data_IF_009387656289
#
_entry.id   IF_009387656289
#
_cell.length_a   1.000
_cell.length_b   1.000
_cell.length_c   1.000
_cell.angle_alpha   90.00
_cell.angle_beta   90.00
_cell.angle_gamma   90.00
#
_symmetry.space_group_name_H-M   'P 1'
#
loop_
_entity.id
_entity.type
_entity.pdbx_description
1 polymer ?
#
# COMPACT_ATOMS: atom_id res chain seq x y z
N UNK A 1 34.71 72.19 5.84
CA UNK A 1 35.80 72.40 6.42
C UNK A 1 36.76 71.56 7.42
N UNK A 2 38.01 71.16 6.70
CA UNK A 2 38.54 70.33 7.82
C UNK A 2 38.25 68.83 7.73
N UNK A 3 39.13 68.09 6.92
CA UNK A 3 40.38 67.58 6.93
C UNK A 3 40.60 67.11 8.29
N UNK A 4 41.13 65.26 8.14
CA UNK A 4 42.06 64.50 8.58
C UNK A 4 42.07 62.99 7.31
N UNK A 5 42.78 63.08 6.79
CA UNK A 5 44.05 62.79 7.06
C UNK A 5 44.26 61.16 7.27
N UNK A 6 45.19 60.55 6.02
CA UNK A 6 45.29 59.21 5.66
C UNK A 6 46.53 57.98 7.17
N UNK A 7 46.23 56.66 6.91
CA UNK A 7 47.12 56.01 7.46
C UNK A 7 47.32 54.77 7.23
N UNK A 8 47.90 54.40 6.09
CA UNK A 8 48.41 52.69 5.89
C UNK A 8 49.41 52.14 7.05
N UNK A 9 48.60 51.23 7.48
CA UNK A 9 50.18 49.98 7.41
C UNK A 9 49.76 48.82 7.84
N UNK A 10 50.40 47.76 7.07
CA UNK A 10 51.14 46.35 8.05
C UNK A 10 50.25 45.35 8.23
N UNK A 11 50.39 44.53 7.51
CA UNK A 11 50.53 42.85 7.96
C UNK A 11 51.18 43.10 9.91
N UNK A 12 51.06 41.76 10.20
CA UNK A 12 51.81 40.83 11.02
C UNK A 12 50.58 39.69 11.71
N UNK A 13 51.29 38.14 11.09
CA UNK A 13 51.80 37.36 12.20
C UNK A 13 50.53 36.72 12.98
N UNK A 14 49.99 35.43 12.88
CA UNK A 14 49.81 34.52 13.93
C UNK A 14 49.09 34.38 15.21
N UNK A 15 49.19 33.20 15.87
CA UNK A 15 48.19 31.87 15.25
C UNK A 15 47.45 30.89 15.79
N UNK A 16 46.98 30.25 15.34
CA UNK A 16 46.29 28.49 16.25
C UNK A 16 45.19 29.09 17.70
N UNK A 17 44.30 28.88 17.62
CA UNK A 17 43.45 28.15 18.66
C UNK A 17 41.75 28.58 18.15
N UNK A 18 40.54 27.73 18.13
CA UNK A 18 39.95 26.50 18.93
C UNK A 18 38.93 26.11 18.66
N UNK A 19 38.64 25.07 18.71
CA UNK A 19 37.44 24.25 18.32
C UNK A 19 35.84 25.27 18.80
N UNK A 20 35.07 24.89 17.82
CA UNK A 20 33.81 24.93 17.70
C UNK A 20 32.99 24.12 17.13
N UNK A 21 32.77 22.65 17.66
CA UNK A 21 32.09 22.26 16.59
C UNK A 21 30.23 22.61 16.47
N UNK A 22 29.92 23.05 15.42
CA UNK A 22 28.29 23.73 15.45
C UNK A 22 27.60 22.13 14.55
N UNK A 23 26.99 21.95 15.04
CA UNK A 23 25.93 20.73 15.33
C UNK A 23 24.85 20.91 13.70
N UNK A 24 24.49 20.56 12.82
CA UNK A 24 23.45 20.74 11.73
C UNK A 24 21.98 20.27 12.28
N UNK A 25 21.09 20.71 12.84
CA UNK A 25 20.37 20.28 13.65
C UNK A 25 19.14 19.60 12.29
N UNK A 26 18.60 18.45 12.79
CA UNK A 26 17.49 17.81 12.04
C UNK A 26 16.93 18.43 10.98
N UNK A 27 16.29 18.07 9.82
CA UNK A 27 15.83 18.48 8.88
C UNK A 27 14.90 17.10 8.55
N UNK A 28 13.46 17.16 10.09
CA UNK A 28 12.81 16.12 9.11
C UNK A 28 12.23 15.92 7.94
N UNK A 29 12.18 14.65 6.90
CA UNK A 29 11.64 15.37 5.42
C UNK A 29 10.08 15.17 5.48
N UNK A 30 9.38 15.95 5.28
CA UNK A 30 7.57 16.08 4.80
C UNK A 30 7.30 14.54 3.70
N UNK A 31 6.10 13.95 3.90
CA UNK A 31 6.07 13.21 3.00
C UNK A 31 5.83 13.72 1.73
N UNK A 32 6.69 12.62 0.63
CA UNK A 32 6.79 13.39 -0.22
C UNK A 32 5.64 12.76 -1.07
N UNK A 33 5.08 14.42 -2.14
CA UNK A 33 4.11 13.62 -3.37
C UNK A 33 5.00 12.85 -4.83
N UNK A 34 4.72 12.02 -5.24
CA UNK A 34 5.26 11.57 -6.17
C UNK A 34 4.42 11.42 -7.26
N UNK A 35 4.73 11.99 -8.82
CA UNK A 35 4.20 12.14 -9.55
C UNK A 35 3.66 10.78 -9.96
N UNK A 36 2.43 11.17 -11.08
CA UNK A 36 1.96 9.37 -11.13
C UNK A 36 2.68 8.76 -12.18
N UNK A 37 2.20 7.12 -11.38
CA UNK A 37 3.49 6.39 -12.68
C UNK A 37 3.03 6.35 -13.71
N UNK A 38 4.02 6.04 -15.05
CA UNK A 38 3.67 6.23 -15.93
C UNK A 38 2.90 5.13 -17.03
N UNK A 39 2.15 4.02 -16.10
CA UNK A 39 1.34 3.15 -16.31
C UNK A 39 -0.13 3.31 -16.05
N UNK A 40 -0.40 4.61 -15.15
CA UNK A 40 -1.66 5.04 -14.70
C UNK A 40 -1.50 6.44 -15.54
N UNK A 41 -0.34 7.43 -16.06
CA UNK A 41 -0.64 8.41 -16.95
C UNK A 41 -1.11 7.90 -18.05
N UNK A 42 -0.41 6.31 -18.72
CA UNK A 42 -1.23 6.11 -19.82
C UNK A 42 -2.78 5.53 -20.06
N UNK A 43 -2.83 5.57 -19.08
CA UNK A 43 -4.26 5.19 -18.16
C UNK A 43 -5.27 6.57 -18.78
N UNK A 44 -4.79 7.43 -17.90
CA UNK A 44 -5.65 8.45 -17.80
C UNK A 44 -5.24 9.70 -19.35
N UNK A 45 -4.16 9.08 -20.26
CA UNK A 45 -3.96 9.68 -21.84
C UNK A 45 -5.19 9.07 -22.66
N UNK A 46 -5.37 7.52 -22.21
CA UNK A 46 -6.19 7.08 -22.04
C UNK A 46 -7.85 7.66 -22.86
N UNK A 47 -8.20 8.05 -21.03
CA UNK A 47 -9.68 8.65 -20.80
C UNK A 47 -9.97 9.76 -21.14
N UNK A 48 -8.87 10.21 -20.47
CA UNK A 48 -9.05 11.87 -20.79
C UNK A 48 -7.89 12.69 -22.22
N UNK A 49 -8.21 13.01 -22.84
CA UNK A 49 -8.76 13.80 -24.28
C UNK A 49 -7.87 14.91 -23.66
N UNK A 50 -6.31 15.09 -23.21
CA UNK A 50 -5.91 16.01 -23.32
C UNK A 50 -5.71 16.83 -24.78
N UNK A 51 -4.84 18.02 -24.89
CA UNK A 51 -4.99 18.20 -26.08
C UNK A 51 -3.61 18.20 -27.12
N UNK A 52 -2.75 17.36 -26.50
CA UNK A 52 -1.36 16.71 -27.07
C UNK A 52 -0.84 15.79 -26.31
N UNK A 53 0.20 15.04 -27.02
CA UNK A 53 0.82 13.98 -26.59
C UNK A 53 2.42 14.16 -25.34
N UNK A 54 3.22 13.34 -25.22
CA UNK A 54 4.51 13.60 -24.23
C UNK A 54 5.58 14.83 -25.30
N UNK A 55 5.11 14.55 -26.61
CA UNK A 55 6.05 15.29 -27.59
C UNK A 55 5.60 16.30 -28.04
N UNK A 56 4.36 16.69 -27.19
CA UNK A 56 4.46 17.97 -27.50
C UNK A 56 3.36 18.40 -29.34
N UNK A 57 3.10 16.62 -29.94
CA UNK A 57 2.28 17.10 -31.46
C UNK A 57 0.53 16.82 -30.49
N UNK A 58 -0.17 17.78 -31.48
CA UNK A 58 -1.66 17.89 -31.25
C UNK A 58 -2.61 17.14 -31.56
N UNK A 59 -3.66 16.24 -30.79
CA UNK A 59 -4.47 15.56 -31.33
C UNK A 59 -5.56 15.90 -32.57
N UNK A 60 -5.30 16.85 -33.18
CA UNK A 60 -6.52 17.47 -34.17
C UNK A 60 -6.27 16.28 -35.22
N UNK A 61 -7.59 15.89 -36.00
CA UNK A 61 -7.79 15.31 -36.58
C UNK A 61 -7.19 13.61 -37.05
N UNK A 62 -6.79 13.27 -35.51
CA UNK A 62 -6.30 11.65 -35.70
C UNK A 62 -7.77 10.88 -35.29
N UNK A 63 -7.88 9.55 -36.42
CA UNK A 63 -9.22 8.97 -35.72
C UNK A 63 -8.40 7.69 -34.76
N UNK A 64 -9.05 7.65 -33.48
CA UNK A 64 -8.65 6.92 -32.58
C UNK A 64 -9.71 5.66 -31.76
N UNK A 65 -10.67 5.44 -33.43
CA UNK A 65 -11.62 4.43 -32.92
C UNK A 65 -11.37 3.54 -33.53
N UNK A 66 -10.32 3.14 -34.14
CA UNK A 66 -9.36 2.01 -34.58
C UNK A 66 -9.38 0.84 -33.96
N UNK A 67 -9.48 -0.75 -34.30
CA UNK A 67 -8.95 -1.76 -34.17
C UNK A 67 -7.26 -2.19 -33.85
N UNK A 68 -6.26 -0.81 -33.46
CA UNK A 68 -5.08 -0.95 -33.12
C UNK A 68 -4.67 -0.01 -32.47
N UNK A 69 -5.68 0.63 -31.60
CA UNK A 69 -5.66 1.75 -30.13
C UNK A 69 -5.58 1.19 -28.96
N UNK A 70 -4.26 0.89 -28.62
CA UNK A 70 -4.04 0.75 -26.84
C UNK A 70 -4.98 1.07 -25.90
N UNK A 71 -5.57 1.94 -26.40
CA UNK A 71 -6.52 2.94 -25.07
C UNK A 71 -7.96 2.28 -25.08
N UNK A 72 -8.08 1.62 -26.17
CA UNK A 72 -9.70 0.70 -25.99
C UNK A 72 -9.91 -0.32 -24.87
N UNK A 73 -9.58 -0.37 -24.26
CA UNK A 73 -9.40 -1.48 -23.15
C UNK A 73 -10.97 -1.41 -22.21
N UNK A 74 -11.72 -0.52 -22.18
CA UNK A 74 -12.76 -0.55 -21.38
C UNK A 74 -13.72 0.30 -22.63
N UNK A 75 -13.85 0.78 -23.43
CA UNK A 75 -15.08 1.14 -24.34
C UNK A 75 -16.43 0.57 -24.32
N UNK A 76 -17.33 1.58 -23.41
CA UNK A 76 -18.56 0.87 -23.35
C UNK A 76 -18.88 -0.10 -22.30
N UNK A 77 -17.47 0.63 -21.39
CA UNK A 77 -17.54 0.38 -19.76
C UNK A 77 -18.63 1.55 -19.15
N UNK A 78 -19.77 0.23 -18.68
CA UNK A 78 -21.39 0.94 -17.86
C UNK A 78 -20.71 1.73 -16.02
N UNK A 79 -19.14 1.32 -15.64
CA UNK A 79 -19.05 1.78 -14.75
C UNK A 79 -19.62 0.97 -13.58
N UNK A 80 -20.30 -0.02 -13.96
CA UNK A 80 -21.16 -1.05 -12.85
C UNK A 80 -20.20 -1.66 -11.88
N UNK A 81 -20.32 -2.82 -10.75
CA UNK A 81 -19.29 -3.64 -10.15
C UNK A 81 -19.24 -5.12 -11.04
N UNK A 82 -17.79 -5.48 -11.48
CA UNK A 82 -18.26 -6.65 -12.07
C UNK A 82 -18.27 -7.78 -11.09
N UNK A 83 -19.41 -8.65 -12.13
CA UNK A 83 -20.58 -9.42 -11.28
C UNK A 83 -19.72 -10.64 -10.42
N UNK A 84 -18.81 -11.21 -10.79
CA UNK A 84 -17.78 -12.39 -10.12
C UNK A 84 -16.95 -11.79 -8.70
N UNK A 85 -16.44 -10.34 -8.92
CA UNK A 85 -16.30 -9.17 -7.36
C UNK A 85 -16.94 -9.37 -6.72
N UNK A 86 -18.62 -8.89 -7.03
CA UNK A 86 -19.95 -8.79 -6.25
C UNK A 86 -20.10 -10.19 -5.49
N UNK A 87 -20.66 -11.27 -6.68
CA UNK A 87 -20.81 -12.20 -5.89
C UNK A 87 -19.79 -12.97 -4.74
N UNK A 88 -18.44 -12.83 -4.69
CA UNK A 88 -17.80 -12.92 -4.24
C UNK A 88 -17.12 -12.51 -2.58
N UNK A 89 -17.55 -10.80 -2.55
CA UNK A 89 -17.94 -10.07 -1.45
C UNK A 89 -19.24 -10.83 -0.64
N UNK A 90 -20.58 -10.71 -1.41
CA UNK A 90 -21.60 -11.37 -1.07
C UNK A 90 -21.61 -12.68 -0.31
N UNK A 91 -20.95 -13.61 -1.10
CA UNK A 91 -20.39 -14.44 -0.37
C UNK A 91 -19.58 -14.73 0.99
N UNK A 92 -18.74 -13.84 0.92
CA UNK A 92 -17.79 -13.68 1.74
C UNK A 92 -18.82 -12.73 3.03
N UNK A 93 -19.52 -11.99 2.82
CA UNK A 93 -20.49 -11.33 3.83
C UNK A 93 -21.59 -12.09 4.55
N UNK A 94 -22.16 -12.80 3.62
CA UNK A 94 -23.12 -14.21 4.08
C UNK A 94 -22.10 -15.33 5.04
N UNK A 95 -21.00 -15.67 4.61
CA UNK A 95 -20.33 -16.22 5.78
C UNK A 95 -20.12 -17.68 5.03
N UNK A 96 -19.74 -18.30 3.79
CA UNK A 96 -19.82 -19.26 2.76
C UNK A 96 -18.85 -19.28 2.35
N UNK A 97 -18.12 -18.11 1.72
CA UNK A 97 -17.42 -17.64 0.82
C UNK A 97 -16.33 -17.32 1.42
N UNK A 98 -14.42 -18.20 1.39
CA UNK A 98 -13.32 -17.36 2.11
C UNK A 98 -13.13 -16.24 1.01
N UNK A 99 -11.92 -15.67 1.80
CA UNK A 99 -11.38 -14.22 1.49
C UNK A 99 -10.71 -14.34 0.44
N UNK A 100 -9.91 -15.46 0.02
CA UNK A 100 -9.42 -15.91 -1.35
C UNK A 100 -10.08 -15.95 -2.38
N UNK A 101 -11.38 -16.22 -2.33
CA UNK A 101 -12.01 -15.63 -3.58
C UNK A 101 -12.46 -14.45 -4.11
N UNK A 102 -12.11 -13.24 -3.08
CA UNK A 102 -12.63 -12.15 -3.49
C UNK A 102 -11.70 -11.69 -3.92
N UNK A 103 -9.77 -11.91 -3.58
CA UNK A 103 -8.99 -11.78 -4.69
C UNK A 103 -8.35 -12.49 -5.57
N UNK A 104 -9.13 -13.29 -5.82
CA UNK A 104 -9.29 -13.87 -7.23
C UNK A 104 -10.37 -13.66 -7.90
N UNK A 105 -11.13 -13.02 -7.58
CA UNK A 105 -11.99 -12.12 -8.49
C UNK A 105 -11.30 -11.00 -9.02
N UNK A 106 -10.67 -10.43 -8.22
CA UNK A 106 -9.68 -9.46 -8.36
C UNK A 106 -9.02 -9.50 -9.66
N UNK A 107 -8.65 -10.41 -10.00
CA UNK A 107 -7.52 -10.57 -10.79
C UNK A 107 -7.51 -10.38 -12.15
N UNK A 108 -9.31 -10.44 -12.53
CA UNK A 108 -9.60 -9.65 -14.07
C UNK A 108 -10.41 -9.06 -14.00
N UNK A 109 -11.40 -8.03 -12.76
CA UNK A 109 -11.65 -7.21 -12.34
C UNK A 109 -11.53 -6.12 -13.09
N UNK A 110 -11.89 -5.32 -13.77
CA UNK A 110 -11.53 -3.68 -13.74
C UNK A 110 -12.41 -2.76 -12.30
N UNK A 111 -11.12 -2.33 -11.84
CA UNK A 111 -11.77 -1.49 -10.76
C UNK A 111 -11.50 0.44 -11.10
N UNK A 112 -11.25 1.33 -9.98
CA UNK A 112 -11.33 2.22 -10.35
C UNK A 112 -10.65 3.29 -9.48
N UNK A 113 -9.29 3.65 -9.82
CA UNK A 113 -8.24 4.64 -8.96
C UNK A 113 -9.04 5.85 -8.82
N UNK A 114 -8.84 6.31 -7.80
CA UNK A 114 -9.03 7.99 -7.70
C UNK A 114 -7.75 8.87 -7.91
N UNK A 115 -8.25 9.62 -8.90
CA UNK A 115 -7.06 10.70 -8.90
C UNK A 115 -7.59 12.15 -8.88
N UNK A 116 -6.87 13.25 -8.15
CA UNK A 116 -7.30 14.59 -8.20
C UNK A 116 -6.05 15.51 -8.59
N UNK A 117 -6.90 16.68 -9.12
CA UNK A 117 -5.84 17.58 -9.71
C UNK A 117 -4.84 18.37 -7.97
N UNK A 118 -3.76 18.02 -8.60
CA UNK A 118 -2.42 18.47 -7.58
C UNK A 118 -2.56 20.10 -7.66
N UNK A 119 -2.98 21.30 -7.02
CA UNK A 119 -2.55 22.56 -6.69
C UNK A 119 -1.12 22.41 -6.84
N UNK A 120 -0.53 23.13 -7.95
CA UNK A 120 0.43 23.34 -8.19
C UNK A 120 1.74 23.97 -7.49
N UNK A 121 2.83 23.91 -6.82
CA UNK A 121 3.81 24.65 -6.30
C UNK A 121 4.05 26.04 -7.55
N UNK A 122 3.62 27.00 -6.59
CA UNK A 122 4.20 28.46 -7.10
C UNK A 122 5.40 28.24 -7.05
N UNK A 123 6.22 28.18 -7.91
CA UNK A 123 7.74 27.93 -8.26
C UNK A 123 7.80 29.86 -9.73
N UNK A 124 8.79 30.39 -8.60
CA UNK A 124 9.37 32.13 -9.50
C UNK A 124 10.79 30.84 -10.73
N UNK A 125 10.34 31.36 -11.44
CA UNK A 125 10.64 31.35 -12.70
C UNK A 125 12.31 32.18 -12.69
N UNK A 126 13.14 31.81 -13.53
CA UNK A 126 14.77 32.74 -13.24
C UNK A 126 14.73 34.02 -13.79
N UNK A 127 13.47 34.59 -14.31
CA UNK A 127 13.12 36.02 -14.72
C UNK A 127 11.74 36.78 -14.11
N UNK A 128 11.24 36.17 -12.73
CA UNK A 128 10.06 36.60 -11.92
C UNK A 128 8.92 36.25 -12.48
N UNK A 129 8.56 35.69 -13.50
CA UNK A 129 7.29 35.28 -14.12
C UNK A 129 6.64 34.40 -13.08
N UNK A 130 5.49 34.40 -12.97
CA UNK A 130 4.91 33.05 -12.23
C UNK A 130 4.29 32.27 -13.57
N UNK A 131 5.16 30.93 -14.02
CA UNK A 131 4.82 29.92 -14.68
C UNK A 131 3.56 29.33 -13.83
N UNK A 132 2.69 29.40 -13.69
CA UNK A 132 1.27 28.67 -13.69
C UNK A 132 2.11 26.99 -14.06
N UNK A 133 2.41 26.26 -13.73
CA UNK A 133 2.73 24.71 -13.72
C UNK A 133 1.48 24.17 -14.24
N UNK A 134 1.46 23.54 -15.33
CA UNK A 134 -0.03 22.76 -15.63
C UNK A 134 -0.27 21.41 -14.21
N UNK A 135 -1.88 21.46 -14.21
CA UNK A 135 -2.02 20.97 -12.84
C UNK A 135 -1.60 19.25 -13.09
N UNK A 136 -0.91 19.19 -12.14
CA UNK A 136 -0.01 17.61 -12.11
C UNK A 136 -1.31 16.70 -11.19
N UNK A 137 -1.91 15.75 -11.50
CA UNK A 137 -2.50 14.59 -11.25
C UNK A 137 -2.13 14.21 -10.47
N UNK A 138 -2.43 13.73 -9.04
CA UNK A 138 -1.64 12.55 -8.37
C UNK A 138 -3.05 11.57 -8.09
N UNK A 139 -2.33 10.07 -7.74
CA UNK A 139 -2.82 9.72 -6.53
C UNK A 139 -3.02 9.48 -5.44
N UNK A 140 -4.47 9.41 -4.93
CA UNK A 140 -4.80 9.40 -3.78
C UNK A 140 -4.39 8.44 -2.96
N UNK A 141 -3.82 8.71 -1.89
CA UNK A 141 -3.52 7.44 -1.08
C UNK A 141 -3.79 7.59 -0.01
N UNK A 142 -4.09 6.69 0.71
CA UNK A 142 -4.92 7.03 2.28
C UNK A 142 -4.08 6.00 3.32
N UNK A 143 -4.07 6.42 4.53
CA UNK A 143 -3.43 6.00 5.92
C UNK A 143 -4.50 4.63 6.44
N UNK A 144 -4.25 3.50 6.99
CA UNK A 144 -4.70 2.77 7.30
C UNK A 144 -4.92 2.44 8.91
N UNK A 145 -6.10 2.28 9.92
CA UNK A 145 -6.54 2.53 10.50
C UNK A 145 -4.48 1.90 11.55
N UNK A 146 -4.16 1.03 11.00
CA UNK A 146 -2.30 0.99 11.56
C UNK A 146 -1.28 1.62 11.34
N UNK A 147 -2.01 2.67 10.45
CA UNK A 147 -0.68 3.60 9.93
C UNK A 147 -0.44 3.13 8.36
N UNK A 148 -0.16 1.79 7.99
CA UNK A 148 -0.03 1.52 6.63
C UNK A 148 -0.52 2.51 5.35
N UNK A 149 0.26 2.74 4.49
CA UNK A 149 -0.40 3.60 3.51
C UNK A 149 -0.93 2.28 2.36
N UNK A 150 -2.16 3.29 2.02
CA UNK A 150 -3.22 1.56 1.34
C UNK A 150 -3.85 2.70 0.07
N UNK A 151 -3.53 2.23 -1.22
CA UNK A 151 -4.43 2.51 -2.29
C UNK A 151 -5.82 2.12 -2.35
N UNK A 152 -6.66 3.22 -2.36
CA UNK A 152 -8.14 3.17 -2.46
C UNK A 152 -8.28 2.52 -4.06
N UNK A 153 -8.92 1.55 -4.24
CA UNK A 153 -10.09 1.20 -5.41
C UNK A 153 -11.16 1.43 -5.17
N UNK A 154 -12.31 0.80 -6.42
CA UNK A 154 -13.07 0.92 -6.19
C UNK A 154 -13.71 0.21 -6.87
N UNK A 155 -14.72 -0.67 -6.68
CA UNK A 155 -15.64 -1.44 -8.08
C UNK A 155 -16.77 -0.85 -8.98
N UNK A 156 -16.94 0.74 -8.60
CA UNK A 156 -17.66 1.13 -9.90
C UNK A 156 -17.91 2.91 -9.36
N UNK A 157 -17.51 3.61 -10.04
CA UNK A 157 -18.02 5.18 -10.69
C UNK A 157 -18.60 5.74 -9.33
N UNK A 158 -20.09 5.34 -9.24
CA UNK A 158 -21.01 5.78 -8.02
C UNK A 158 -20.18 5.50 -6.78
N UNK A 159 -19.44 4.45 -6.29
CA UNK A 159 -18.80 3.99 -4.98
C UNK A 159 -17.56 5.51 -4.34
N UNK A 160 -16.98 5.70 -6.22
CA UNK A 160 -15.71 6.40 -6.10
C UNK A 160 -16.19 7.61 -6.03
N UNK A 161 -17.28 8.31 -6.93
CA UNK A 161 -17.89 9.74 -6.77
C UNK A 161 -18.43 9.78 -5.12
N UNK A 162 -18.89 8.91 -4.71
CA UNK A 162 -20.34 9.17 -3.00
C UNK A 162 -18.39 9.24 -2.31
N UNK A 163 -17.49 8.76 -2.28
CA UNK A 163 -16.33 8.91 -1.21
C UNK A 163 -15.38 10.16 -1.76
N UNK A 164 -15.26 10.73 -3.34
CA UNK A 164 -14.87 12.13 -3.03
C UNK A 164 -15.14 12.28 -4.69
N UNK A 165 -16.12 13.41 -4.28
CA UNK A 165 -16.88 13.93 -5.62
C UNK A 165 -15.70 14.23 -6.53
N UNK A 166 -15.07 15.39 -6.06
CA UNK A 166 -14.12 15.73 -6.85
C UNK A 166 -12.80 14.59 -7.37
N UNK A 167 -12.42 13.46 -7.51
CA UNK A 167 -11.86 12.86 -7.90
C UNK A 167 -12.41 12.37 -9.25
N UNK A 168 -11.10 12.35 -9.96
CA UNK A 168 -11.62 11.38 -11.36
C UNK A 168 -11.59 10.16 -11.23
N UNK A 169 -12.73 9.31 -11.83
CA UNK A 169 -12.16 7.80 -11.84
C UNK A 169 -11.05 7.52 -13.22
N UNK A 170 -10.30 6.66 -12.51
CA UNK A 170 -9.44 5.76 -14.14
C UNK A 170 -10.00 4.56 -13.80
N UNK A 171 -10.44 4.12 -14.50
CA UNK A 171 -10.32 2.06 -15.06
C UNK A 171 -9.19 1.33 -15.61
N UNK A 172 -8.50 0.52 -14.33
CA UNK A 172 -7.66 -0.50 -14.59
C UNK A 172 -7.74 -1.30 -14.21
N UNK A 173 -8.09 -2.92 -14.68
CA UNK A 173 -7.88 -4.01 -14.06
C UNK A 173 -6.93 -3.99 -12.95
N UNK A 174 -7.36 -4.67 -11.85
CA UNK A 174 -6.65 -4.70 -10.48
C UNK A 174 -5.34 -5.03 -10.35
N UNK A 175 -4.91 -5.82 -11.36
CA UNK A 175 -3.38 -6.18 -11.40
C UNK A 175 -2.67 -5.22 -11.53
N UNK A 176 -3.17 -4.54 -12.44
CA UNK A 176 -2.22 -2.97 -12.60
C UNK A 176 -2.42 -2.44 -11.24
N UNK A 177 -3.28 -1.65 -10.94
CA UNK A 177 -3.44 -0.89 -9.92
C UNK A 177 -2.80 -1.43 -8.43
N UNK A 178 -2.54 -2.87 -8.14
CA UNK A 178 -1.72 -3.77 -7.58
C UNK A 178 -0.22 -3.08 -7.51
N UNK A 179 0.14 -3.06 -8.87
CA UNK A 179 1.57 -2.97 -9.28
C UNK A 179 1.83 -1.37 -8.92
N UNK A 180 0.30 -0.69 -9.38
CA UNK A 180 0.53 0.99 -9.06
C UNK A 180 1.39 1.18 -7.50
N UNK A 181 0.45 0.34 -6.64
CA UNK A 181 0.04 0.71 -5.06
C UNK A 181 1.69 0.04 -4.70
N UNK A 182 2.44 -0.97 -4.96
CA UNK A 182 3.64 -1.81 -4.77
C UNK A 182 4.71 -0.61 -5.47
N UNK A 183 4.60 0.09 -6.06
CA UNK A 183 5.43 0.83 -6.98
C UNK A 183 5.52 2.87 -6.22
N UNK A 184 4.47 2.63 -5.32
CA UNK A 184 4.23 4.13 -4.73
C UNK A 184 4.50 4.11 -3.67
N UNK A 185 4.97 2.61 -3.08
CA UNK A 185 4.78 1.81 -1.51
C UNK A 185 4.08 1.70 -0.75
N UNK A 186 2.59 1.50 -1.28
CA UNK A 186 1.42 1.16 -0.48
C UNK A 186 1.85 -0.44 -0.49
N UNK A 187 1.32 -0.53 0.91
CA UNK A 187 1.43 -2.42 1.53
C UNK A 187 0.01 -2.99 1.44
N UNK A 188 -1.10 -1.87 1.10
CA UNK A 188 -2.34 -2.60 0.89
C UNK A 188 -3.21 -1.75 -0.08
N UNK A 189 -4.19 -2.79 -0.77
CA UNK A 189 -5.64 -2.00 -1.24
C UNK A 189 -6.58 -1.66 -0.82
N UNK A 190 -7.24 -0.79 -0.65
CA UNK A 190 -8.75 -0.60 -0.09
C UNK A 190 -9.51 -0.72 -0.80
N UNK A 191 -10.33 -1.27 -1.03
CA UNK A 191 -11.81 -2.01 -2.03
C UNK A 191 -12.57 -1.53 -1.43
N UNK A 192 -13.55 -0.46 -1.93
CA UNK A 192 -14.79 0.44 -1.91
C UNK A 192 -14.53 1.23 -0.45
N UNK A 193 -13.67 2.16 0.39
CA UNK A 193 -13.77 2.33 1.42
C UNK A 193 -14.89 3.10 1.70
N UNK A 194 -15.28 3.04 2.58
CA UNK A 194 -16.52 3.75 3.34
C UNK A 194 -18.11 2.84 2.69
N UNK A 195 -18.25 2.22 1.96
CA UNK A 195 -18.87 1.28 1.13
C UNK A 195 -20.01 0.57 1.93
N UNK A 196 -20.74 -0.28 1.79
CA UNK A 196 -21.09 -1.26 2.82
C UNK A 196 -20.51 -1.89 3.21
N UNK A 197 -19.56 -2.45 1.83
CA UNK A 197 -18.49 -3.71 2.04
C UNK A 197 -17.03 -3.01 2.22
N UNK A 198 -16.67 -2.37 2.74
CA UNK A 198 -14.72 -2.55 2.86
C UNK A 198 -14.09 -3.52 2.89
N UNK A 199 -13.32 -3.96 1.90
CA UNK A 199 -12.44 -4.73 2.14
C UNK A 199 -11.11 -4.59 2.03
N UNK A 200 -10.11 -4.75 2.87
CA UNK A 200 -8.47 -5.02 2.56
C UNK A 200 -8.25 -6.07 2.14
N UNK A 201 -7.04 -5.71 1.28
CA UNK A 201 -6.07 -6.68 0.05
C UNK A 201 -4.55 -6.16 0.96
N UNK A 202 -4.40 -7.33 1.66
CA UNK A 202 -3.14 -7.08 2.64
C UNK A 202 -1.65 -7.52 1.72
N UNK A 203 -0.75 -7.28 2.11
CA UNK A 203 0.15 -6.92 1.35
C UNK A 203 0.91 -8.32 1.28
N UNK A 204 0.96 -9.24 0.90
CA UNK A 204 1.13 -10.48 0.35
C UNK A 204 0.21 -10.80 -0.95
N UNK A 205 -1.18 -10.83 -0.38
CA UNK A 205 -2.51 -10.82 -1.52
C UNK A 205 -2.07 -9.38 -2.72
N UNK A 206 -1.70 -8.31 -2.37
CA UNK A 206 -1.61 -7.00 -3.28
C UNK A 206 -0.31 -7.42 -4.04
N UNK A 207 0.88 -8.38 -3.53
CA UNK A 207 1.87 -8.77 -4.00
C UNK A 207 1.46 -10.00 -5.21
N UNK A 208 0.64 -11.07 -4.61
CA UNK A 208 -0.21 -11.97 -6.08
C UNK A 208 -0.67 -11.47 -6.68
N UNK A 209 -1.80 -10.74 -6.31
CA UNK A 209 -2.29 -9.62 -7.39
C UNK A 209 -1.65 -8.87 -8.85
N UNK A 210 -0.63 -8.52 -8.23
CA UNK A 210 0.40 -7.91 -9.33
C UNK A 210 1.37 -8.52 -10.06
N UNK A 211 1.26 -9.55 -9.18
CA UNK A 211 2.11 -10.53 -10.25
C UNK A 211 0.53 -11.64 -11.05
N UNK A 212 -0.04 -11.49 -10.87
CA UNK A 212 -1.06 -12.75 -11.89
C UNK A 212 -0.96 -13.79 -10.78
N UNK A 213 -0.71 -14.22 -9.58
CA UNK A 213 -0.59 -15.88 -9.07
C UNK A 213 -1.54 -16.01 -7.84
N UNK A 214 -2.64 -16.85 -7.57
CA UNK A 214 -3.06 -16.93 -7.13
C UNK A 214 -2.56 -16.78 -5.45
N UNK A 215 -3.07 -16.35 -4.37
CA UNK A 215 -2.80 -15.59 -3.24
C UNK A 215 -3.53 -16.95 -2.41
N UNK A 216 -3.64 -17.53 -1.36
CA UNK A 216 -3.54 -18.22 0.00
C UNK A 216 -3.31 -17.45 1.13
N UNK A 217 -4.32 -17.12 2.00
CA UNK A 217 -3.75 -16.64 3.60
C UNK A 217 -3.10 -17.50 4.24
N UNK A 218 -2.13 -16.81 5.12
CA UNK A 218 -1.19 -17.40 5.18
C UNK A 218 -2.04 -18.85 6.59
N UNK A 219 -2.92 -18.49 7.26
CA UNK A 219 -3.75 -19.13 7.88
C UNK A 219 -4.44 -20.56 7.24
N UNK A 220 -4.22 -20.31 6.20
CA UNK A 220 -4.61 -21.34 5.16
C UNK A 220 -3.56 -22.16 4.28
N UNK A 221 -2.45 -21.79 4.36
CA UNK A 221 -1.25 -21.96 3.81
C UNK A 221 -0.11 -23.16 4.20
N UNK A 222 -0.42 -24.48 4.12
CA UNK A 222 0.06 -25.83 4.50
C UNK A 222 1.43 -25.68 4.76
N UNK A 223 1.61 -24.92 3.53
CA UNK A 223 3.85 -24.84 3.14
C UNK A 223 4.38 -24.08 4.21
N UNK A 224 3.71 -23.74 5.00
CA UNK A 224 4.41 -22.76 6.27
C UNK A 224 4.46 -24.00 7.59
N UNK A 225 3.73 -24.96 7.33
CA UNK A 225 4.53 -25.84 8.55
C UNK A 225 5.35 -26.30 8.65
N UNK A 226 6.17 -26.72 7.45
CA UNK A 226 7.50 -27.08 7.82
C UNK A 226 8.84 -25.81 8.16
N UNK A 227 8.49 -25.14 7.21
CA UNK A 227 9.49 -23.82 8.04
C UNK A 227 9.26 -23.21 8.94
N UNK A 228 7.89 -23.06 9.77
CA UNK A 228 7.74 -22.54 10.78
C UNK A 228 7.93 -23.70 12.25
N UNK A 229 8.27 -25.03 11.97
CA UNK A 229 8.32 -25.84 12.95
C UNK A 229 10.10 -26.06 12.92
N UNK A 230 11.16 -26.14 11.89
CA UNK A 230 12.67 -26.14 11.42
C UNK A 230 13.08 -24.61 12.41
N UNK A 231 12.11 -23.78 12.39
CA UNK A 231 12.55 -22.41 13.00
C UNK A 231 12.87 -22.21 14.36
N UNK A 232 11.82 -22.96 15.04
CA UNK A 232 11.37 -23.46 16.11
C UNK A 232 12.03 -24.68 16.56
N UNK A 233 12.81 -25.46 15.78
CA UNK A 233 13.35 -26.64 16.67
C UNK A 233 14.24 -26.69 17.60
N UNK A 234 15.22 -25.63 17.59
CA UNK A 234 15.93 -25.52 18.95
C UNK A 234 15.49 -25.13 19.96
N UNK A 235 14.65 -24.39 20.22
CA UNK A 235 13.91 -23.52 21.05
C UNK A 235 13.13 -24.74 22.24
N UNK A 236 14.01 -24.52 23.53
CA UNK A 236 13.96 -25.46 24.19
C UNK A 236 11.94 -25.38 25.53
N UNK A 237 11.37 -26.40 25.08
CA UNK A 237 9.81 -25.87 25.68
C UNK A 237 9.11 -25.51 24.63
N UNK A 238 9.15 -25.58 23.50
CA UNK A 238 8.12 -25.43 22.85
C UNK A 238 8.03 -27.61 22.52
N UNK A 239 6.81 -27.56 22.31
CA UNK A 239 6.27 -29.18 21.79
C UNK A 239 5.60 -28.86 20.22
N UNK A 240 4.95 -28.41 20.16
CA UNK A 240 4.62 -27.49 18.72
C UNK A 240 3.76 -26.21 18.43
N UNK A 241 3.75 -26.05 17.07
CA UNK A 241 2.63 -24.75 16.51
C UNK A 241 2.04 -25.07 16.14
N UNK A 242 0.31 -24.17 16.30
CA UNK A 242 -0.82 -24.47 15.79
C UNK A 242 -1.21 -23.41 14.89
N UNK A 243 -1.23 -23.34 13.88
CA UNK A 243 -1.35 -22.01 12.88
C UNK A 243 -3.22 -22.03 12.91
N UNK A 244 -3.59 -20.68 12.66
CA UNK A 244 -4.84 -20.05 12.72
C UNK A 244 -5.27 -18.85 12.51
N UNK A 245 -6.46 -18.03 12.08
CA UNK A 245 -6.68 -16.93 11.60
C UNK A 245 -6.80 -16.03 13.31
N UNK A 246 -5.71 -14.96 12.88
CA UNK A 246 -5.54 -14.08 14.25
C UNK A 246 -7.20 -13.09 14.08
N UNK A 247 -7.37 -12.38 14.89
CA UNK A 247 -8.78 -11.88 14.98
C UNK A 247 -9.09 -10.48 14.04
N UNK A 248 -7.34 -9.97 13.38
CA UNK A 248 -7.32 -9.12 12.72
C UNK A 248 -8.05 -9.31 11.07
N UNK A 249 -8.20 -10.35 10.35
CA UNK A 249 -8.68 -10.64 9.36
C UNK A 249 -10.77 -10.30 9.73
N UNK A 250 -11.10 -10.01 10.63
CA UNK A 250 -12.22 -10.10 10.62
C UNK A 250 -11.98 -8.49 10.56
N UNK A 251 -13.50 -8.16 9.27
CA UNK A 251 -13.81 -6.66 9.07
C UNK A 251 -15.55 -6.66 9.07
N UNK A 252 -16.16 -5.80 9.46
CA UNK A 252 -17.10 -5.11 9.57
C UNK A 252 -18.14 -4.58 8.46
N UNK A 253 -19.07 -4.99 8.14
CA UNK A 253 -20.24 -4.14 7.22
C UNK A 253 -20.67 -2.82 7.40
N UNK A 254 -21.82 -2.44 6.68
CA UNK A 254 -21.85 -0.41 7.31
C UNK A 254 -23.16 -0.98 8.26
N UNK A 255 -23.61 -2.66 7.66
CA UNK A 255 -24.90 -2.98 8.62
C UNK A 255 -24.90 -4.16 9.63
N UNK A 256 -23.28 -3.96 10.04
CA UNK A 256 -22.73 -4.29 11.63
C UNK A 256 -22.56 -6.11 11.54
N UNK A 257 -22.67 -6.78 10.04
CA UNK A 257 -22.44 -7.75 9.82
C UNK A 257 -20.97 -8.19 9.90
N UNK A 258 -20.25 -8.93 10.53
CA UNK A 258 -19.13 -9.69 10.95
C UNK A 258 -18.60 -10.59 9.84
N UNK A 259 -17.79 -10.05 8.75
CA UNK A 259 -16.89 -11.15 7.79
C UNK A 259 -15.63 -11.85 8.19
N UNK A 260 -15.09 -13.00 7.91
CA UNK A 260 -14.06 -13.46 8.12
C UNK A 260 -13.30 -13.58 7.28
N UNK A 261 -12.67 -12.12 6.92
CA UNK A 261 -11.72 -11.49 5.56
C UNK A 261 -11.90 -9.94 5.29
N UNK A 262 -11.07 -9.27 4.56
CA UNK A 262 -10.45 -8.28 4.27
C UNK A 262 -10.67 -7.15 5.82
N UNK A 263 -10.39 -7.87 6.46
CA UNK A 263 -9.77 -6.96 7.79
C UNK A 263 -7.96 -6.55 7.55
N UNK A 264 -7.64 -5.41 8.32
CA UNK A 264 -6.47 -4.52 8.55
C UNK A 264 -5.40 -5.46 9.41
N UNK A 265 -6.16 -5.83 10.38
CA UNK A 265 -5.19 -6.33 11.37
C UNK A 265 -4.44 -7.50 11.15
N UNK A 266 -3.61 -8.30 12.66
CA UNK A 266 -3.07 -9.39 12.61
C UNK A 266 -3.46 -10.56 11.89
N UNK A 267 -2.94 -11.18 10.57
CA UNK A 267 -3.57 -12.15 10.10
C UNK A 267 -3.29 -13.62 10.69
N UNK A 268 -2.09 -14.09 10.68
CA UNK A 268 -1.73 -15.24 11.24
C UNK A 268 -1.53 -15.35 12.60
N UNK A 269 -2.03 -16.31 13.72
CA UNK A 269 -1.71 -16.14 15.40
C UNK A 269 -0.78 -17.25 14.93
N UNK A 270 0.29 -17.85 15.78
CA UNK A 270 0.77 -18.76 16.10
C UNK A 270 0.45 -19.25 17.54
N UNK A 271 -0.19 -20.71 17.51
CA UNK A 271 0.05 -20.62 19.11
C UNK A 271 1.28 -21.57 19.82
N UNK A 272 1.91 -21.11 20.14
CA UNK A 272 2.93 -22.38 20.53
C UNK A 272 2.27 -22.85 21.47
N UNK A 273 2.32 -24.01 21.43
CA UNK A 273 2.11 -25.65 22.29
C UNK A 273 3.10 -25.61 23.58
N UNK A 274 3.34 -25.51 24.56
CA UNK A 274 4.49 -25.52 25.45
C UNK A 274 4.42 -26.99 26.36
N UNK A 275 5.70 -27.75 26.37
CA UNK A 275 6.08 -28.76 27.19
C UNK A 275 5.03 -28.33 28.64
N UNK A 276 4.79 -29.50 29.08
CA UNK A 276 4.40 -29.54 30.38
C UNK A 276 5.36 -29.17 31.73
N UNK A 277 6.56 -29.36 31.42
CA UNK A 277 8.02 -28.79 31.83
C UNK A 277 8.23 -27.25 31.92
N UNK A 278 7.64 -26.68 31.11
CA UNK A 278 7.96 -24.86 31.12
C UNK A 278 6.99 -24.28 32.36
N UNK A 279 7.85 -23.62 33.03
CA UNK A 279 7.08 -22.84 33.78
C UNK A 279 6.73 -21.46 34.02
N UNK A 280 5.74 -20.43 34.49
CA UNK A 280 5.11 -19.66 33.72
C UNK A 280 6.52 -18.15 33.88
N UNK A 281 7.31 -18.80 34.44
CA UNK A 281 8.87 -17.95 34.13
C UNK A 281 9.27 -17.90 33.08
N UNK A 282 9.25 -19.37 32.45
CA UNK A 282 10.02 -19.35 31.26
C UNK A 282 9.39 -18.76 29.96
N UNK A 283 7.85 -18.80 29.89
CA UNK A 283 7.24 -18.61 28.93
C UNK A 283 7.08 -17.27 28.32
N UNK A 284 8.00 -16.46 29.12
CA UNK A 284 8.35 -14.74 28.51
C UNK A 284 9.66 -15.09 27.46
N UNK A 285 10.49 -16.01 27.73
CA UNK A 285 11.89 -16.17 27.31
C UNK A 285 11.39 -17.19 25.99
N UNK A 286 10.43 -18.33 25.98
CA UNK A 286 9.87 -19.39 25.18
C UNK A 286 9.28 -17.80 23.87
N UNK A 287 8.35 -17.23 24.06
CA UNK A 287 7.54 -16.40 23.31
C UNK A 287 8.49 -15.77 22.30
N UNK A 288 9.53 -14.69 23.25
CA UNK A 288 10.69 -14.26 22.45
C UNK A 288 11.21 -14.63 21.75
N UNK A 289 12.12 -15.99 21.77
CA UNK A 289 12.88 -16.79 21.21
C UNK A 289 12.03 -16.90 19.96
N UNK A 290 10.94 -17.83 20.02
CA UNK A 290 9.95 -18.25 18.95
C UNK A 290 9.31 -16.56 18.12
N UNK A 291 9.49 -15.54 18.71
CA UNK A 291 9.07 -14.72 18.06
C UNK A 291 10.44 -13.94 17.04
N UNK A 292 11.38 -14.34 17.63
CA UNK A 292 12.94 -13.47 16.96
C UNK A 292 13.19 -14.86 15.44
N UNK A 293 12.70 -16.31 16.11
CA UNK A 293 12.97 -17.33 14.88
C UNK A 293 12.12 -17.10 14.57
N UNK A 294 10.50 -16.59 14.27
CA UNK A 294 9.62 -16.61 13.35
C UNK A 294 10.33 -14.85 11.96
N UNK A 295 10.42 -14.43 13.03
CA UNK A 295 10.51 -12.42 12.26
C UNK A 295 12.45 -12.98 11.11
N UNK A 296 12.65 -13.84 11.63
CA UNK A 296 13.74 -14.54 10.83
C UNK A 296 13.46 -15.53 9.63
N UNK A 297 12.29 -15.88 9.38
CA UNK A 297 11.97 -16.93 8.57
C UNK A 297 10.95 -16.28 7.47
N UNK A 298 12.17 -16.67 6.30
CA UNK A 298 11.82 -15.71 4.66
C UNK A 298 10.09 -16.18 4.42
N UNK A 299 9.70 -17.37 4.41
CA UNK A 299 8.31 -17.91 4.35
C UNK A 299 7.71 -16.80 5.00
N UNK A 300 7.95 -16.77 5.95
CA UNK A 300 6.61 -15.91 7.01
C UNK A 300 6.30 -14.75 6.55
N UNK A 301 7.88 -14.02 6.33
CA UNK A 301 8.11 -12.70 5.84
C UNK A 301 7.48 -12.09 4.53
N UNK A 302 6.93 -13.00 3.72
CA UNK A 302 6.53 -13.16 2.51
C UNK A 302 5.25 -13.32 2.13
N UNK A 303 4.54 -14.50 2.71
CA UNK A 303 3.54 -14.74 2.91
C UNK A 303 2.40 -14.62 3.90
N UNK A 304 2.69 -14.13 5.34
CA UNK A 304 1.97 -13.45 5.85
C UNK A 304 2.20 -12.01 5.78
N UNK A 305 1.14 -11.17 6.46
CA UNK A 305 0.99 -10.06 6.03
C UNK A 305 1.69 -9.58 7.89
N UNK A 306 0.94 -9.94 8.51
CA UNK A 306 1.08 -9.52 10.22
C UNK A 306 1.03 -10.91 11.21
N UNK A 307 1.68 -10.68 12.18
CA UNK A 307 1.52 -12.35 12.94
C UNK A 307 1.41 -11.57 14.50
N UNK A 308 0.70 -12.45 14.87
CA UNK A 308 0.48 -12.95 16.52
C UNK A 308 0.68 -14.15 17.19
N UNK A 309 1.44 -14.22 18.62
CA UNK A 309 2.06 -15.36 19.31
C UNK A 309 0.84 -15.53 20.48
N UNK A 310 0.30 -16.50 20.31
CA UNK A 310 -0.19 -16.97 21.48
C UNK A 310 0.49 -18.23 22.25
N UNK A 311 0.23 -18.47 23.77
CA UNK A 311 0.88 -19.61 24.49
C UNK A 311 -0.52 -20.83 24.42
N UNK A 312 -0.11 -21.83 24.61
CA UNK A 312 -1.15 -22.84 25.20
C UNK A 312 -0.46 -23.92 25.87
N UNK A 313 -0.78 -24.54 26.88
CA UNK A 313 0.01 -25.48 27.48
C UNK A 313 -0.62 -27.14 26.51
N UNK A 314 1.00 -27.66 26.45
CA UNK A 314 0.49 -29.41 26.57
C UNK A 314 -0.22 -29.93 27.31
N UNK A 315 -0.85 -30.99 26.70
CA UNK A 315 -2.06 -31.98 27.43
C UNK A 315 -1.13 -33.19 28.09
#
# INVERSE_FOLDING_TARGET
MGRHSAAQNSASENPASENAAENPANSNPTPGSKSLPAHIQQALLAGAGGSSDTAGQSWEGRDLSGEGNPLHQFDGDDGLPNEALQEALDALKAGYGPEDDVVEALADARVFVPIVPQTGHTEIGEHGHLVEKEADMALVMIAAPDGRTALPVFSSVDRLTRWHPDARPVAVYAPRAALSAVDEGAQLLVLDPGANVTFVVRRPAVWALAQQRLWLPSYRDDSLAEPLQQAVADIDGVGALILGPADGIASRAADGTVMRGGGHGPELAVTVVVNNTVTDQDVSRIVSEVRTALEGTQEVQEKADSLTIRVAQGG
#
